data_IF_965780949932
#
_entry.id   IF_965780949932
#
_cell.length_a   1.000
_cell.length_b   1.000
_cell.length_c   1.000
_cell.angle_alpha   90.00
_cell.angle_beta   90.00
_cell.angle_gamma   90.00
#
_symmetry.space_group_name_H-M   'P 1'
#
loop_
_entity.id
_entity.type
_entity.pdbx_description
1 polymer ?
#
# COMPACT_ATOMS: atom_id res chain seq x y z
N UNK A 1 16.27 10.55 -2.95
CA UNK A 1 15.51 10.64 -4.80
C UNK A 1 14.55 9.82 -5.04
N UNK A 2 14.40 8.38 -4.37
CA UNK A 2 13.46 7.45 -5.49
C UNK A 2 12.03 7.82 -4.27
N UNK A 3 12.26 8.14 -3.12
CA UNK A 3 11.00 8.34 -1.87
C UNK A 3 9.92 9.45 -2.59
N UNK A 4 10.81 10.95 -3.39
CA UNK A 4 10.71 11.92 -3.61
C UNK A 4 9.47 11.60 -5.00
N UNK A 5 10.48 11.26 -5.89
CA UNK A 5 9.72 10.71 -7.05
C UNK A 5 8.50 9.64 -6.82
N UNK A 6 8.68 8.72 -6.13
CA UNK A 6 7.31 7.80 -5.49
C UNK A 6 6.13 8.91 -5.07
N UNK A 7 6.50 9.71 -4.50
CA UNK A 7 5.47 10.46 -3.26
C UNK A 7 5.00 11.48 -4.55
N UNK A 8 5.71 12.03 -6.29
CA UNK A 8 5.41 12.78 -6.87
C UNK A 8 4.21 12.35 -8.04
N UNK A 9 4.76 10.91 -7.95
CA UNK A 9 3.88 10.04 -9.28
C UNK A 9 2.34 9.37 -7.97
N UNK A 10 2.73 9.41 -6.63
CA UNK A 10 1.41 8.98 -6.13
C UNK A 10 0.06 10.13 -6.31
N UNK A 11 0.80 11.45 -5.66
CA UNK A 11 0.18 12.29 -5.77
C UNK A 11 -0.55 12.49 -6.83
N UNK A 12 0.01 12.56 -8.32
CA UNK A 12 -0.24 12.46 -9.73
C UNK A 12 -1.55 11.53 -9.68
N UNK A 13 -1.69 10.18 -9.41
CA UNK A 13 -2.09 9.61 -9.58
C UNK A 13 -3.86 9.76 -8.97
N UNK A 14 -3.68 9.98 -7.51
CA UNK A 14 -4.45 10.04 -6.42
C UNK A 14 -5.57 11.56 -7.24
N UNK A 15 -4.68 12.67 -7.48
CA UNK A 15 -5.16 13.80 -8.73
C UNK A 15 -6.29 13.43 -9.93
N UNK A 16 -5.57 12.25 -10.64
CA UNK A 16 -6.45 11.93 -11.91
C UNK A 16 -7.22 10.90 -11.23
N UNK A 17 -7.02 9.99 -10.12
CA UNK A 17 -8.29 9.44 -9.82
C UNK A 17 -9.72 10.14 -9.48
N UNK A 18 -9.22 11.53 -8.54
CA UNK A 18 -9.66 12.24 -8.18
C UNK A 18 -10.96 13.39 -9.44
N UNK A 19 -9.85 13.85 -10.20
CA UNK A 19 -10.44 14.60 -11.47
C UNK A 19 -11.56 13.76 -12.10
N UNK A 20 -11.18 12.21 -12.46
CA UNK A 20 -12.20 11.13 -13.19
C UNK A 20 -13.26 10.39 -12.06
N UNK A 21 -13.40 10.92 -10.70
CA UNK A 21 -14.01 9.69 -9.88
C UNK A 21 -15.44 10.08 -9.91
N UNK A 22 -16.20 11.20 -10.44
CA UNK A 22 -17.77 10.86 -10.56
C UNK A 22 -17.89 9.99 -11.79
N UNK A 23 -17.02 9.73 -12.77
CA UNK A 23 -17.31 8.94 -13.93
C UNK A 23 -16.76 7.33 -13.93
N UNK A 24 -15.89 6.60 -12.94
CA UNK A 24 -15.82 5.63 -12.73
C UNK A 24 -16.21 4.97 -11.11
N UNK A 25 -16.83 3.71 -11.14
CA UNK A 25 -17.04 3.10 -10.02
C UNK A 25 -15.90 2.86 -9.19
N UNK A 26 -15.52 3.14 -7.83
CA UNK A 26 -14.24 2.86 -7.34
C UNK A 26 -13.68 1.58 -7.21
N UNK A 27 -14.42 0.75 -7.78
CA UNK A 27 -13.55 -0.58 -7.41
C UNK A 27 -13.05 -0.90 -9.41
N UNK A 28 -14.13 -0.46 -10.00
CA UNK A 28 -13.07 -0.12 -11.24
C UNK A 28 -11.78 0.95 -11.51
N UNK A 29 -11.89 2.04 -10.81
CA UNK A 29 -10.80 2.72 -10.53
C UNK A 29 -9.56 1.99 -9.91
N UNK A 30 -10.00 0.87 -8.70
CA UNK A 30 -8.97 0.46 -8.62
C UNK A 30 -8.46 -0.46 -9.55
N UNK A 31 -9.03 -1.37 -9.73
CA UNK A 31 -8.73 -2.65 -11.22
C UNK A 31 -7.68 -2.07 -12.26
N UNK A 32 -8.08 -0.88 -12.88
CA UNK A 32 -7.48 -0.11 -13.85
C UNK A 32 -6.24 0.30 -12.87
N UNK A 33 -5.84 1.07 -11.97
CA UNK A 33 -4.81 1.22 -11.48
C UNK A 33 -3.82 -0.04 -11.53
N UNK A 34 -4.16 -1.78 -10.82
CA UNK A 34 -3.64 -2.55 -10.94
C UNK A 34 -2.80 -3.18 -12.34
N UNK A 35 -4.31 -3.18 -13.41
CA UNK A 35 -4.19 -3.41 -14.99
C UNK A 35 -2.76 -2.34 -15.75
N UNK A 36 -3.00 -1.46 -15.09
CA UNK A 36 -1.34 -0.57 -15.87
C UNK A 36 -0.41 -0.82 -15.04
N UNK A 37 -0.24 -0.80 -13.58
CA UNK A 37 0.93 -1.29 -13.22
C UNK A 37 1.09 -2.80 -13.61
N UNK A 38 0.37 -3.71 -13.75
CA UNK A 38 0.78 -4.92 -14.61
C UNK A 38 1.31 -5.03 -15.80
N UNK A 39 0.71 -4.08 -16.84
CA UNK A 39 1.22 -3.60 -18.50
C UNK A 39 2.43 -2.87 -18.37
N UNK A 40 2.44 -2.26 -17.29
CA UNK A 40 4.10 -1.94 -17.61
C UNK A 40 5.19 -2.87 -16.82
N UNK A 41 4.65 -3.50 -15.89
CA UNK A 41 5.86 -4.68 -15.32
C UNK A 41 5.75 -6.22 -16.12
N UNK A 42 4.78 -6.38 -17.17
CA UNK A 42 5.12 -7.09 -17.77
C UNK A 42 5.85 -7.41 -18.94
N UNK A 43 6.37 -6.76 -19.11
CA UNK A 43 7.73 -6.79 -20.37
C UNK A 43 8.73 -7.69 -19.29
N UNK A 44 8.52 -6.76 -18.23
CA UNK A 44 9.82 -7.24 -17.08
C UNK A 44 9.75 -8.56 -16.68
N UNK A 45 8.79 -9.34 -16.57
CA UNK A 45 8.39 -10.38 -16.07
C UNK A 45 8.35 -11.53 -17.24
N UNK A 46 8.25 -10.89 -18.31
CA UNK A 46 8.23 -11.66 -19.26
C UNK A 46 9.64 -12.12 -20.01
N UNK A 47 10.76 -10.99 -19.82
CA UNK A 47 12.43 -10.74 -19.82
C UNK A 47 13.06 -12.21 -18.55
N UNK A 48 12.15 -11.85 -17.33
CA UNK A 48 12.53 -12.57 -16.30
C UNK A 48 12.55 -14.16 -16.14
N UNK A 49 11.42 -14.27 -17.21
CA UNK A 49 11.15 -16.06 -16.87
C UNK A 49 10.33 -16.50 -15.71
N UNK A 50 10.46 -17.83 -16.22
CA UNK A 50 8.73 -18.24 -14.98
C UNK A 50 9.63 -18.71 -13.95
N UNK A 51 11.08 -18.65 -13.82
CA UNK A 51 12.41 -18.55 -12.92
C UNK A 51 11.36 -17.53 -11.84
N UNK A 52 11.00 -16.48 -12.12
CA UNK A 52 10.59 -15.75 -11.11
C UNK A 52 9.15 -15.96 -10.24
N UNK A 53 8.78 -17.28 -10.76
CA UNK A 53 7.53 -17.62 -10.23
C UNK A 53 7.65 -18.78 -9.28
N UNK A 54 9.05 -19.55 -9.25
CA UNK A 54 9.62 -20.63 -8.65
C UNK A 54 10.20 -20.05 -6.96
N UNK A 55 9.47 -19.29 -6.50
CA UNK A 55 9.73 -19.00 -5.18
C UNK A 55 8.98 -20.26 -4.05
N UNK A 56 9.57 -20.83 -3.15
CA UNK A 56 9.06 -21.47 -1.95
C UNK A 56 8.10 -20.96 -0.96
N UNK A 57 7.54 -19.56 -1.50
CA UNK A 57 6.60 -19.11 -0.29
C UNK A 57 5.41 -18.91 -1.68
N UNK A 58 5.78 -18.97 -2.76
CA UNK A 58 4.01 -18.81 -3.70
C UNK A 58 2.62 -19.03 -2.87
N UNK A 59 2.54 -19.55 -1.93
CA UNK A 59 1.20 -19.10 -1.19
C UNK A 59 1.20 -18.26 -0.26
N UNK A 60 2.22 -17.54 -0.01
CA UNK A 60 2.22 -16.73 1.32
C UNK A 60 2.46 -15.20 0.50
N UNK A 61 2.92 -15.20 -0.67
CA UNK A 61 2.92 -14.28 -1.84
C UNK A 61 1.94 -13.56 -2.13
N UNK A 62 0.53 -15.11 -2.33
CA UNK A 62 -0.77 -15.01 -2.85
C UNK A 62 -1.94 -14.35 -1.72
N UNK A 63 -1.11 -15.05 -0.31
CA UNK A 63 -2.28 -14.57 0.60
C UNK A 63 -2.03 -13.01 0.70
N UNK A 64 -0.41 -12.61 1.07
CA UNK A 64 -0.39 -10.90 0.89
C UNK A 64 -1.02 -10.48 -0.27
N UNK A 65 -0.80 -10.69 -1.50
CA UNK A 65 -1.67 -10.25 -2.49
C UNK A 65 -3.12 -10.13 -2.25
N UNK A 66 -3.89 -11.20 -1.83
CA UNK A 66 -4.58 -10.87 -1.76
C UNK A 66 -5.87 -9.76 -0.36
N UNK A 67 -4.87 -10.16 0.66
CA UNK A 67 -4.75 -8.83 1.93
C UNK A 67 -4.68 -7.57 1.38
N UNK A 68 -3.65 -7.88 0.68
CA UNK A 68 -3.17 -6.28 0.13
C UNK A 68 -4.46 -5.57 -0.64
N UNK A 69 -4.79 -6.40 -1.85
CA UNK A 69 -6.18 -5.80 -2.57
C UNK A 69 -7.44 -5.84 -2.06
N UNK A 70 -8.19 -6.94 -0.88
CA UNK A 70 -9.13 -6.11 -0.39
C UNK A 70 -8.61 -4.51 0.44
N UNK A 71 -7.52 -4.67 0.90
CA UNK A 71 -7.05 -3.31 1.47
C UNK A 71 -7.26 -2.09 0.55
N UNK A 72 -6.85 -2.21 -0.45
CA UNK A 72 -7.36 -1.39 -1.88
C UNK A 72 -8.32 -1.39 -1.95
N UNK A 73 -9.28 -2.28 -1.97
CA UNK A 73 -10.55 -2.11 -2.18
C UNK A 73 -11.51 -1.33 -1.44
N UNK A 74 -10.94 -1.37 0.00
CA UNK A 74 -11.85 -0.64 1.07
C UNK A 74 -11.36 0.98 1.34
N UNK A 75 -9.85 0.71 0.98
CA UNK A 75 -9.50 2.27 0.64
C UNK A 75 -10.09 2.90 -0.32
N UNK A 76 -10.05 2.20 -1.55
CA UNK A 76 -10.93 3.26 -2.34
C UNK A 76 -12.11 3.36 -2.24
N UNK A 77 -13.19 2.16 -1.63
CA UNK A 77 -14.37 2.45 -0.72
C UNK A 77 -14.68 3.76 -0.13
N UNK A 78 -13.75 3.70 0.95
CA UNK A 78 -13.66 5.00 1.84
C UNK A 78 -13.29 6.28 1.33
N UNK A 79 -12.18 6.37 0.59
CA UNK A 79 -12.04 7.19 -0.38
C UNK A 79 -13.14 8.23 -1.50
N UNK A 80 -14.12 7.14 -1.67
CA UNK A 80 -15.71 7.82 -2.74
C UNK A 80 -16.19 9.02 -1.56
N UNK A 81 -16.54 7.51 -0.38
CA UNK A 81 -17.89 7.92 0.99
C UNK A 81 -17.23 9.25 1.53
N UNK A 82 -16.38 9.09 1.67
CA UNK A 82 -16.03 9.89 2.98
C UNK A 82 -15.06 10.96 2.82
N UNK A 83 -15.32 12.74 3.21
CA UNK A 83 -14.52 13.70 2.67
C UNK A 83 -12.67 13.21 3.40
N UNK A 84 -12.54 13.93 2.02
CA UNK A 84 -10.71 13.90 1.99
C UNK A 84 -10.05 13.88 3.67
N UNK A 85 -10.69 15.03 4.61
CA UNK A 85 -10.40 15.18 5.82
C UNK A 85 -10.26 14.22 6.41
N UNK A 86 -11.27 13.17 6.70
CA UNK A 86 -11.24 11.70 7.31
C UNK A 86 -10.69 10.91 6.84
N UNK A 87 -10.26 10.71 5.31
CA UNK A 87 -9.13 9.48 4.90
C UNK A 87 -7.86 10.09 4.96
N UNK A 88 -7.60 10.90 5.41
CA UNK A 88 -6.10 11.85 5.48
C UNK A 88 -6.12 11.44 6.96
N UNK A 89 -7.44 11.59 7.95
CA UNK A 89 -6.75 11.30 9.43
C UNK A 89 -6.60 9.48 9.43
N UNK A 90 -7.87 9.09 8.77
CA UNK A 90 -7.45 7.54 8.96
C UNK A 90 -6.16 6.91 8.38
N UNK A 91 -5.12 7.83 7.39
CA UNK A 91 -4.06 7.48 6.95
C UNK A 91 -2.64 8.01 8.08
N UNK A 92 -3.12 8.80 9.22
CA UNK A 92 -2.40 8.97 10.11
C UNK A 92 -2.23 8.47 11.76
N UNK A 93 -3.17 7.64 11.40
CA UNK A 93 -3.71 6.18 12.68
C UNK A 93 -3.26 4.88 11.68
N UNK A 94 -3.37 5.16 10.93
CA UNK A 94 -2.19 3.66 9.75
C UNK A 94 -1.12 3.31 11.06
N UNK A 95 -0.42 3.98 11.27
CA UNK A 95 1.00 3.52 11.94
C UNK A 95 0.70 3.03 13.46
N UNK A 96 -0.14 3.43 13.82
CA UNK A 96 -0.81 2.69 15.22
C UNK A 96 -1.78 1.30 15.01
N UNK A 97 -2.33 1.04 14.28
CA UNK A 97 -2.63 -0.40 13.33
C UNK A 97 -1.59 -1.14 13.53
N UNK A 98 -0.44 -0.58 12.20
CA UNK A 98 0.44 -1.56 12.08
C UNK A 98 1.43 -2.09 12.88
N UNK A 99 1.07 -1.00 14.67
CA UNK A 99 2.39 -1.57 15.79
C UNK A 99 1.19 -2.79 16.11
N UNK A 100 0.09 -2.47 16.47
CA UNK A 100 -0.76 -3.36 17.19
C UNK A 100 -0.74 -4.59 16.65
N UNK A 101 -0.75 -4.50 15.09
CA UNK A 101 -0.75 -5.48 13.97
C UNK A 101 0.64 -6.51 14.32
N UNK A 102 1.69 -5.74 14.33
CA UNK A 102 3.04 -6.42 14.59
C UNK A 102 3.31 -6.97 15.85
N UNK A 103 2.49 -6.34 17.37
CA UNK A 103 2.24 -6.77 18.60
C UNK A 103 1.25 -8.38 18.27
N UNK A 104 0.13 -8.81 17.52
CA UNK A 104 0.08 -9.51 17.54
C UNK A 104 0.35 -10.62 17.04
N UNK A 105 1.26 -10.14 15.41
CA UNK A 105 1.56 -11.54 15.11
C UNK A 105 3.22 -11.76 14.96
N UNK A 106 3.68 -10.59 15.44
CA UNK A 106 5.62 -11.07 15.36
C UNK A 106 5.33 -11.30 17.30
N UNK A 107 4.40 -11.15 17.91
CA UNK A 107 4.62 -11.57 19.54
C UNK A 107 6.15 -10.10 20.03
N UNK A 108 6.21 -9.15 19.39
CA UNK A 108 7.60 -8.54 19.93
C UNK A 108 6.87 -7.64 20.92
N UNK A 109 8.23 -7.47 21.90
CA UNK A 109 7.31 -6.85 22.91
C UNK A 109 8.19 -5.43 22.97
N UNK A 110 6.73 -4.47 22.66
CA UNK A 110 7.05 -3.12 22.60
C UNK A 110 7.71 -2.54 23.53
N UNK A 111 8.62 -2.71 23.85
CA UNK A 111 10.09 -1.50 24.19
C UNK A 111 9.57 -0.17 23.72
N UNK A 112 8.57 0.26 24.83
CA UNK A 112 8.49 2.00 24.56
C UNK A 112 10.34 2.54 25.27
N UNK A 113 11.31 2.03 24.95
CA UNK A 113 12.58 2.42 25.33
C UNK A 113 12.97 3.63 24.59
N UNK A 114 12.66 4.82 24.27
CA UNK A 114 13.76 5.55 23.68
C UNK A 114 14.83 5.42 24.16
N UNK A 115 15.65 4.66 23.74
CA UNK A 115 17.12 4.48 24.63
C UNK A 115 17.79 6.17 24.00
N UNK A 116 17.54 7.20 24.68
CA UNK A 116 18.39 8.26 24.55
C UNK A 116 19.77 8.20 24.78
N UNK A 117 20.64 8.52 23.31
CA UNK A 117 21.96 8.02 23.79
C UNK A 117 22.71 8.72 24.40
N UNK A 118 23.20 7.86 26.12
CA UNK A 118 23.72 8.72 26.73
C UNK A 118 25.45 9.42 26.53
N UNK A 119 25.69 9.57 25.41
CA UNK A 119 26.98 9.47 24.48
C UNK A 119 27.78 10.96 24.50
N UNK A 120 26.48 12.51 24.64
CA UNK A 120 26.91 13.80 25.12
C UNK A 120 27.12 13.70 26.53
N UNK A 121 28.46 13.10 27.19
CA UNK A 121 28.85 13.91 28.20
C UNK A 121 30.30 14.82 27.79
#
# INVERSE_FOLDING_TARGET
MWVAVAGVLFVFFIALVRYIGNELHPIQAAFIRYLFGLLVLLPLFLRAGMGLFRSRHIRLHGFRGCVHAVGVMLWFFAASQLPIAEVTALSFISPVFVVVGAAFFLRERMTLRASWPSYWG
#
